data_IF_923462744588
#
_entry.id   IF_923462744588
#
_cell.length_a   1.000
_cell.length_b   1.000
_cell.length_c   1.000
_cell.angle_alpha   90.00
_cell.angle_beta   90.00
_cell.angle_gamma   90.00
#
_symmetry.space_group_name_H-M   'P 1'
#
loop_
_entity.id
_entity.type
_entity.pdbx_description
1 polymer ?
#
# COMPACT_ATOMS: atom_id res chain seq x y z
N UNK A 1 12.67 -34.46 -33.78
CA UNK A 1 13.76 -35.07 -33.01
C UNK A 1 15.33 -35.29 -33.34
N UNK A 2 16.58 -34.48 -32.94
CA UNK A 2 17.74 -34.86 -32.64
C UNK A 2 18.11 -34.17 -31.79
N UNK A 3 18.54 -34.92 -30.81
CA UNK A 3 19.01 -34.97 -29.20
C UNK A 3 20.92 -35.23 -29.73
N UNK A 4 21.59 -34.94 -29.08
CA UNK A 4 23.33 -35.05 -29.10
C UNK A 4 23.54 -34.59 -27.96
N UNK A 5 23.84 -34.94 -26.95
CA UNK A 5 24.30 -34.74 -25.17
C UNK A 5 25.82 -35.21 -25.67
N UNK A 6 26.50 -34.04 -25.68
CA UNK A 6 28.36 -34.54 -24.91
C UNK A 6 28.42 -34.35 -23.79
N UNK A 7 28.96 -35.38 -22.88
CA UNK A 7 29.58 -35.81 -21.66
C UNK A 7 30.85 -35.92 -22.10
N UNK A 8 32.05 -35.29 -21.32
CA UNK A 8 33.36 -35.76 -21.26
C UNK A 8 33.80 -35.42 -19.33
N UNK A 9 34.00 -36.93 -19.15
CA UNK A 9 34.43 -36.80 -17.65
C UNK A 9 36.36 -37.79 -17.93
N UNK A 10 36.85 -37.00 -16.95
CA UNK A 10 38.14 -37.44 -16.16
C UNK A 10 39.19 -37.85 -17.14
N UNK A 11 40.32 -37.44 -17.37
CA UNK A 11 41.60 -38.43 -17.39
C UNK A 11 42.73 -37.30 -16.76
N UNK A 12 43.35 -38.03 -16.04
CA UNK A 12 44.31 -37.28 -14.79
C UNK A 12 45.50 -38.05 -15.21
N UNK A 13 46.90 -37.86 -15.32
CA UNK A 13 48.03 -38.96 -15.30
C UNK A 13 49.21 -37.50 -15.27
N UNK A 14 49.92 -37.88 -14.03
CA UNK A 14 51.00 -37.01 -13.74
C UNK A 14 52.54 -37.54 -13.93
N UNK A 15 53.18 -36.88 -14.21
CA UNK A 15 54.37 -38.21 -15.02
C UNK A 15 55.31 -37.22 -14.25
N UNK A 16 56.30 -37.46 -13.30
CA UNK A 16 57.23 -36.88 -12.71
C UNK A 16 58.90 -37.50 -13.60
N UNK A 17 59.59 -37.00 -13.73
CA UNK A 17 60.83 -37.48 -13.66
C UNK A 17 62.03 -36.74 -13.59
N UNK A 18 62.71 -36.60 -12.20
CA UNK A 18 64.20 -35.86 -12.41
C UNK A 18 65.26 -35.66 -13.24
N UNK A 19 65.87 -34.75 -13.90
CA UNK A 19 67.13 -34.49 -13.10
C UNK A 19 67.88 -33.53 -13.80
N UNK A 20 68.73 -32.81 -12.76
CA UNK A 20 69.47 -31.91 -12.16
C UNK A 20 70.68 -31.24 -12.97
N UNK A 21 70.74 -29.54 -13.16
CA UNK A 21 72.20 -28.97 -12.53
C UNK A 21 72.08 -27.90 -13.58
N UNK A 22 72.46 -26.66 -12.52
CA UNK A 22 73.68 -25.53 -13.01
C UNK A 22 72.68 -23.93 -13.39
N UNK A 23 72.56 -23.68 -12.11
CA UNK A 23 73.18 -21.86 -11.97
C UNK A 23 73.22 -21.35 -13.16
N UNK A 24 72.82 -20.19 -13.53
CA UNK A 24 73.48 -18.74 -13.33
C UNK A 24 72.48 -17.19 -13.89
N UNK A 25 73.00 -16.49 -13.29
CA UNK A 25 72.16 -15.31 -12.65
C UNK A 25 71.27 -14.18 -13.39
N UNK A 26 70.37 -13.57 -12.81
CA UNK A 26 69.69 -12.10 -13.02
C UNK A 26 68.88 -11.86 -13.74
N UNK A 27 67.64 -10.59 -13.92
CA UNK A 27 66.53 -10.53 -13.55
C UNK A 27 65.86 -10.49 -14.86
N UNK A 28 64.49 -10.89 -15.39
CA UNK A 28 63.67 -9.58 -16.45
C UNK A 28 62.15 -10.06 -16.15
N UNK A 29 61.39 -8.72 -15.91
CA UNK A 29 59.85 -8.74 -16.00
C UNK A 29 59.34 -9.64 -15.74
N UNK A 30 58.30 -8.96 -14.53
CA UNK A 30 57.28 -9.54 -14.40
C UNK A 30 56.34 -9.08 -15.52
N UNK A 31 55.45 -10.15 -15.45
CA UNK A 31 54.56 -9.92 -16.57
C UNK A 31 53.64 -9.15 -15.66
N UNK A 32 53.02 -7.92 -15.82
CA UNK A 32 51.68 -7.07 -14.98
C UNK A 32 50.34 -7.85 -15.46
N UNK A 33 49.91 -8.39 -14.29
CA UNK A 33 48.87 -8.83 -14.17
C UNK A 33 47.79 -8.01 -14.95
N UNK A 34 47.23 -8.44 -15.93
CA UNK A 34 46.10 -7.13 -16.21
C UNK A 34 45.40 -6.96 -15.13
N UNK A 35 45.64 -5.37 -14.81
CA UNK A 35 44.69 -4.21 -14.17
C UNK A 35 43.57 -4.02 -15.20
N UNK A 36 43.05 -4.52 -16.00
CA UNK A 36 41.93 -4.44 -16.99
C UNK A 36 40.02 -5.03 -16.51
N UNK A 37 39.27 -3.93 -15.49
CA UNK A 37 37.92 -3.82 -15.73
C UNK A 37 38.17 -2.24 -15.29
N UNK A 38 38.76 -1.99 -13.90
CA UNK A 38 38.29 -0.45 -13.66
C UNK A 38 38.40 0.83 -14.09
N UNK A 39 39.42 0.88 -15.47
CA UNK A 39 39.21 2.41 -16.23
C UNK A 39 38.11 2.27 -17.06
N UNK A 40 37.85 1.62 -17.35
CA UNK A 40 36.34 1.50 -18.96
C UNK A 40 35.18 2.39 -18.25
N UNK A 41 34.58 1.36 -16.67
CA UNK A 41 33.65 1.57 -16.26
C UNK A 41 34.01 3.15 -15.42
N UNK A 42 35.00 3.72 -15.33
CA UNK A 42 35.12 4.86 -14.58
C UNK A 42 34.84 5.93 -15.85
N UNK A 43 35.32 5.68 -16.80
CA UNK A 43 34.77 7.04 -18.01
C UNK A 43 33.78 7.03 -18.22
N UNK A 44 32.77 5.60 -18.51
CA UNK A 44 31.39 5.78 -18.57
C UNK A 44 30.77 6.30 -17.37
N UNK A 45 31.13 6.00 -16.28
CA UNK A 45 30.44 6.74 -15.06
C UNK A 45 30.38 8.28 -15.13
N UNK A 46 31.87 8.64 -15.58
CA UNK A 46 31.99 9.90 -15.60
C UNK A 46 31.38 11.06 -17.09
N UNK A 47 30.76 10.26 -18.23
CA UNK A 47 30.25 10.74 -18.99
C UNK A 47 28.63 10.76 -18.45
N UNK A 48 28.20 9.64 -17.85
CA UNK A 48 27.26 9.32 -17.42
C UNK A 48 26.68 10.81 -16.46
N UNK A 49 27.63 10.79 -15.71
CA UNK A 49 27.25 12.31 -14.81
C UNK A 49 27.23 13.30 -15.44
N UNK A 50 28.20 13.85 -16.52
CA UNK A 50 27.63 14.94 -17.32
C UNK A 50 26.63 14.93 -18.01
N UNK A 51 26.68 13.74 -18.42
CA UNK A 51 24.96 13.30 -19.15
C UNK A 51 23.70 14.02 -18.28
N UNK A 52 23.52 13.77 -17.40
CA UNK A 52 22.73 13.78 -16.13
C UNK A 52 22.91 15.20 -15.39
N UNK A 53 24.10 16.00 -15.54
CA UNK A 53 24.40 17.27 -14.61
C UNK A 53 23.98 16.49 -13.18
N UNK A 54 25.05 15.61 -12.64
CA UNK A 54 24.81 14.92 -11.60
C UNK A 54 24.91 15.97 -10.34
N UNK A 55 25.79 17.23 -10.57
CA UNK A 55 25.84 17.97 -8.87
C UNK A 55 24.97 18.10 -7.97
N UNK A 56 23.74 18.26 -8.27
CA UNK A 56 22.54 18.34 -7.23
C UNK A 56 22.55 17.26 -6.52
N UNK A 57 22.64 15.88 -7.41
CA UNK A 57 22.81 14.67 -7.05
C UNK A 57 24.16 14.15 -5.67
N UNK A 58 25.25 14.72 -6.08
CA UNK A 58 26.27 14.72 -5.57
C UNK A 58 26.31 15.75 -4.17
N UNK A 59 25.87 16.76 -4.11
CA UNK A 59 25.43 17.65 -3.02
C UNK A 59 24.04 16.94 -2.30
N UNK A 60 23.08 15.91 -2.74
CA UNK A 60 22.61 15.56 -2.02
C UNK A 60 23.38 14.20 -1.19
N UNK A 61 24.10 13.41 -2.02
CA UNK A 61 24.94 12.25 -1.19
C UNK A 61 26.00 12.62 -0.06
N UNK A 62 26.16 13.65 -0.07
CA UNK A 62 26.97 14.46 1.60
C UNK A 62 26.29 15.00 2.21
N UNK A 63 24.77 15.40 2.32
CA UNK A 63 24.08 15.48 3.40
C UNK A 63 23.12 13.72 3.62
N UNK A 64 22.71 12.97 2.85
CA UNK A 64 21.89 11.77 2.25
C UNK A 64 22.49 10.61 1.70
N UNK A 65 23.39 9.71 2.64
CA UNK A 65 24.11 8.82 1.43
C UNK A 65 23.42 8.04 0.74
N UNK A 66 22.01 8.07 1.31
CA UNK A 66 21.09 7.19 0.63
C UNK A 66 20.03 7.60 -0.43
N UNK A 67 20.40 9.20 -0.48
CA UNK A 67 20.07 9.97 -1.47
C UNK A 67 19.79 9.41 -2.87
N UNK A 68 18.62 9.01 -4.12
CA UNK A 68 19.08 8.58 -5.34
C UNK A 68 18.49 9.71 -6.10
N UNK A 69 19.31 9.59 -7.37
CA UNK A 69 18.86 10.08 -8.51
C UNK A 69 18.15 9.57 -9.85
N UNK A 70 16.58 10.08 -9.74
CA UNK A 70 15.52 9.67 -11.01
C UNK A 70 15.89 10.17 -12.21
N UNK A 71 16.59 9.76 -13.18
CA UNK A 71 16.67 10.45 -14.46
C UNK A 71 15.45 10.25 -15.22
N UNK A 72 14.72 11.07 -15.26
CA UNK A 72 13.17 10.99 -15.99
C UNK A 72 13.50 11.44 -17.59
N UNK A 73 13.58 10.46 -18.33
CA UNK A 73 14.11 11.01 -19.50
C UNK A 73 12.54 11.25 -20.36
N UNK A 74 12.84 12.14 -21.26
CA UNK A 74 11.33 12.61 -21.97
C UNK A 74 10.00 12.87 -21.01
N UNK A 75 9.91 12.95 -19.74
CA UNK A 75 8.77 13.34 -19.06
C UNK A 75 8.57 14.68 -19.37
N UNK A 76 7.30 14.81 -19.77
CA UNK A 76 6.72 16.42 -20.59
C UNK A 76 6.57 17.02 -19.30
N UNK A 77 6.41 18.17 -18.84
CA UNK A 77 6.18 19.25 -18.30
C UNK A 77 5.29 19.30 -17.02
N UNK A 78 4.24 18.87 -18.17
CA UNK A 78 2.44 19.00 -17.38
C UNK A 78 2.76 17.81 -16.32
N UNK A 79 2.96 16.99 -16.39
CA UNK A 79 3.34 15.42 -15.54
C UNK A 79 3.96 15.86 -14.20
N UNK A 80 4.99 16.31 -14.52
CA UNK A 80 6.12 16.66 -13.81
C UNK A 80 5.78 16.50 -12.38
N UNK A 81 4.71 17.26 -11.79
CA UNK A 81 4.56 17.24 -10.28
C UNK A 81 3.52 16.04 -10.25
N UNK A 82 3.04 15.36 -10.57
CA UNK A 82 2.48 14.21 -10.94
C UNK A 82 3.02 13.00 -10.49
N UNK A 83 4.89 13.06 -11.28
CA UNK A 83 5.75 11.77 -11.05
C UNK A 83 6.34 12.39 -9.62
N UNK A 84 6.56 13.63 -8.98
CA UNK A 84 7.01 13.86 -8.14
C UNK A 84 6.24 13.46 -6.83
N UNK A 85 4.67 13.75 -6.80
CA UNK A 85 4.17 14.14 -5.98
C UNK A 85 4.11 11.98 -5.72
N UNK A 86 3.87 11.48 -6.88
CA UNK A 86 3.97 9.75 -6.51
C UNK A 86 4.95 9.06 -6.07
N UNK A 87 6.21 9.39 -6.16
CA UNK A 87 7.61 9.17 -6.00
C UNK A 87 7.39 9.39 -4.36
N UNK A 88 7.33 10.43 -4.55
CA UNK A 88 7.52 11.58 -2.58
C UNK A 88 6.77 10.36 -1.62
N UNK A 89 5.01 10.15 -1.93
CA UNK A 89 4.23 9.86 -1.28
C UNK A 89 4.33 8.11 -1.16
N UNK A 90 4.91 7.56 -2.06
CA UNK A 90 4.93 5.96 -1.67
C UNK A 90 6.83 5.61 -1.50
N UNK A 91 7.71 6.24 -1.75
CA UNK A 91 8.45 6.17 -0.69
C UNK A 91 8.62 6.78 0.41
N UNK A 92 8.28 7.63 0.94
CA UNK A 92 7.96 8.71 2.42
C UNK A 92 9.61 9.41 2.35
N UNK A 93 9.71 9.87 0.72
CA UNK A 93 10.80 10.60 1.08
C UNK A 93 10.69 12.07 1.40
N UNK A 94 11.70 13.27 1.53
CA UNK A 94 11.81 13.82 1.99
C UNK A 94 10.67 15.30 0.72
N UNK A 95 9.63 15.84 1.58
CA UNK A 95 9.15 16.59 0.38
C UNK A 95 10.23 17.75 -0.16
N UNK A 96 11.28 17.76 0.42
CA UNK A 96 12.13 19.04 -0.50
C UNK A 96 12.78 17.88 -1.78
N UNK A 97 12.39 17.06 -1.79
CA UNK A 97 13.11 16.30 -3.25
C UNK A 97 12.84 17.27 -3.83
N UNK A 98 13.62 17.56 -5.11
CA UNK A 98 13.29 18.19 -5.68
C UNK A 98 13.73 17.57 -7.78
N UNK A 99 13.10 18.43 -8.30
CA UNK A 99 13.14 17.79 -9.89
C UNK A 99 14.21 19.14 -10.39
N UNK A 100 15.20 18.98 -10.92
CA UNK A 100 16.10 19.38 -11.47
C UNK A 100 15.74 19.03 -12.84
N UNK A 101 15.42 21.02 -13.79
CA UNK A 101 15.28 20.40 -15.16
C UNK A 101 16.27 20.31 -16.15
N UNK A 102 16.68 19.35 -17.53
CA UNK A 102 17.83 18.89 -18.09
C UNK A 102 17.02 19.40 -19.59
N UNK A 103 17.56 19.69 -20.45
CA UNK A 103 17.16 20.15 -22.16
C UNK A 103 15.90 19.19 -22.43
N UNK A 104 15.77 18.26 -21.94
CA UNK A 104 14.14 17.45 -22.61
C UNK A 104 14.08 16.27 -21.54
N UNK A 105 14.87 16.27 -20.44
CA UNK A 105 14.60 15.47 -18.99
C UNK A 105 14.72 15.71 -17.90
N UNK A 106 14.35 15.80 -16.76
CA UNK A 106 14.37 15.85 -15.55
C UNK A 106 15.35 14.89 -14.88
N UNK A 107 16.03 15.59 -13.80
CA UNK A 107 16.60 14.92 -12.43
C UNK A 107 16.03 15.00 -11.41
N UNK A 108 15.31 14.37 -10.64
CA UNK A 108 14.56 14.25 -9.29
C UNK A 108 15.70 13.76 -8.44
N UNK A 109 16.30 14.25 -7.48
CA UNK A 109 17.05 13.80 -6.32
C UNK A 109 15.42 13.88 -5.05
N UNK A 110 16.00 12.39 -5.23
CA UNK A 110 15.17 11.67 -3.69
C UNK A 110 16.15 11.65 -2.55
N UNK A 111 15.27 12.17 -1.52
CA UNK A 111 16.18 11.82 -0.63
C UNK A 111 15.44 11.48 0.95
N UNK A 112 15.73 10.67 2.09
CA UNK A 112 14.74 10.14 2.91
C UNK A 112 14.03 9.19 2.68
N UNK A 113 14.09 8.88 1.82
CA UNK A 113 12.92 7.50 1.17
C UNK A 113 13.33 6.39 2.22
N UNK A 114 11.88 5.58 2.73
CA UNK A 114 11.84 4.66 3.18
C UNK A 114 12.28 3.06 2.57
N UNK A 115 13.13 3.22 1.62
CA UNK A 115 13.32 1.67 1.18
C UNK A 115 14.89 2.05 0.46
N UNK A 116 15.45 0.83 -0.04
CA UNK A 116 16.81 0.85 -1.05
C UNK A 116 16.19 1.12 -2.64
N UNK A 117 17.51 1.61 -3.33
CA UNK A 117 17.07 1.77 -4.72
C UNK A 117 16.29 0.69 -5.64
N UNK A 118 16.58 -0.61 -4.97
CA UNK A 118 15.77 -1.22 -5.77
C UNK A 118 13.79 -0.78 -5.18
N UNK A 119 13.91 -0.65 -4.19
CA UNK A 119 12.31 -0.22 -4.37
C UNK A 119 11.68 0.79 -4.28
N UNK A 120 12.65 2.07 -4.78
CA UNK A 120 12.73 3.01 -5.79
C UNK A 120 12.47 2.75 -7.50
N UNK A 121 13.29 1.88 -7.56
CA UNK A 121 13.52 1.37 -9.54
C UNK A 121 11.75 0.74 -9.46
N UNK A 122 11.34 -0.17 -8.54
CA UNK A 122 10.48 -1.03 -8.87
C UNK A 122 8.80 0.29 -8.68
N UNK A 123 8.86 1.34 -7.99
CA UNK A 123 7.83 2.53 -8.06
C UNK A 123 7.98 3.09 -9.59
N UNK A 124 9.05 3.00 -10.19
CA UNK A 124 9.40 3.85 -11.39
C UNK A 124 8.53 3.41 -12.46
N UNK A 125 8.83 1.78 -12.44
CA UNK A 125 8.10 0.40 -13.31
C UNK A 125 6.70 1.47 -13.81
N UNK A 126 6.07 1.73 -12.69
CA UNK A 126 4.48 2.10 -13.12
C UNK A 126 4.29 3.45 -14.32
N UNK A 127 5.61 4.00 -14.43
CA UNK A 127 5.33 5.22 -15.38
C UNK A 127 6.12 4.85 -16.46
N UNK A 128 7.41 4.12 -16.51
CA UNK A 128 8.67 4.47 -17.50
C UNK A 128 9.33 2.89 -17.26
N UNK A 129 9.64 2.97 -18.57
CA UNK A 129 10.89 1.54 -18.19
C UNK A 129 12.27 1.96 -17.88
N UNK A 130 12.36 1.12 -16.76
CA UNK A 130 13.63 1.48 -15.48
C UNK A 130 14.99 0.67 -15.98
N UNK A 131 16.11 1.22 -15.67
CA UNK A 131 17.46 1.05 -15.92
C UNK A 131 18.41 1.73 -14.87
N UNK A 132 19.33 0.48 -14.56
CA UNK A 132 20.50 1.18 -13.74
C UNK A 132 21.78 1.06 -14.86
N UNK A 133 21.88 2.71 -15.29
CA UNK A 133 23.00 2.70 -16.02
C UNK A 133 24.67 2.09 -15.44
N UNK A 134 24.52 2.20 -13.92
CA UNK A 134 25.53 2.06 -13.60
C UNK A 134 25.61 1.23 -11.89
N UNK A 135 25.86 0.72 -11.75
CA UNK A 135 25.61 -0.60 -10.29
C UNK A 135 26.64 0.54 -8.92
N UNK A 136 27.67 1.38 -9.36
CA UNK A 136 28.38 2.14 -9.00
C UNK A 136 27.92 3.58 -8.82
N UNK A 137 27.15 3.94 -9.63
CA UNK A 137 26.31 5.01 -8.93
C UNK A 137 24.86 4.98 -8.36
N UNK A 138 24.44 5.82 -7.58
CA UNK A 138 23.26 6.21 -6.87
C UNK A 138 22.09 6.17 -7.59
N UNK A 139 21.95 6.03 -9.51
CA UNK A 139 21.11 6.27 -10.20
C UNK A 139 20.25 5.30 -11.02
N UNK A 140 19.36 5.57 -11.30
CA UNK A 140 18.31 4.97 -12.22
C UNK A 140 17.65 6.22 -12.93
N UNK A 141 17.83 5.53 -14.54
CA UNK A 141 17.50 5.89 -15.53
C UNK A 141 15.94 5.30 -15.46
N UNK A 142 15.09 6.80 -16.13
CA UNK A 142 13.69 5.83 -16.23
C UNK A 142 13.29 6.77 -17.70
N UNK A 143 12.92 5.82 -18.67
CA UNK A 143 12.39 6.41 -19.64
C UNK A 143 11.01 6.43 -19.57
N UNK A 144 10.60 7.64 -19.17
CA UNK A 144 8.82 7.86 -18.87
C UNK A 144 8.02 7.53 -20.30
N UNK A 145 7.26 6.84 -19.95
CA UNK A 145 5.72 6.30 -21.01
C UNK A 145 4.33 7.34 -20.69
N UNK A 146 4.86 8.19 -21.86
CA UNK A 146 3.92 9.37 -21.40
C UNK A 146 2.60 8.93 -21.88
N UNK A 147 2.12 7.49 -22.59
CA UNK A 147 0.94 7.86 -22.69
C UNK A 147 0.25 6.62 -21.56
N UNK A 148 0.87 6.26 -20.68
CA UNK A 148 0.44 5.67 -19.35
C UNK A 148 0.10 7.12 -18.40
N UNK A 149 -0.16 8.25 -18.79
CA UNK A 149 -0.62 9.20 -18.17
C UNK A 149 -1.96 9.20 -19.21
N UNK A 150 -2.22 8.97 -20.18
CA UNK A 150 -3.56 9.15 -21.04
C UNK A 150 -4.55 8.68 -19.94
N UNK A 151 -6.10 9.27 -20.23
CA UNK A 151 -7.15 8.45 -19.55
C UNK A 151 -7.85 7.34 -20.57
N UNK A 152 -8.44 6.71 -19.87
CA UNK A 152 -8.73 5.63 -21.21
C UNK A 152 -10.64 6.55 -21.94
N UNK A 153 -11.08 6.34 -23.03
CA UNK A 153 -12.09 7.02 -23.41
C UNK A 153 -13.60 6.60 -22.36
N UNK A 154 -14.28 7.57 -22.13
CA UNK A 154 -14.80 7.70 -21.37
C UNK A 154 -15.91 6.99 -21.27
N UNK A 155 -16.56 7.21 -22.61
CA UNK A 155 -17.30 6.06 -22.70
C UNK A 155 -17.80 5.06 -22.35
N UNK A 156 -16.31 4.57 -22.85
CA UNK A 156 -15.97 2.67 -22.46
C UNK A 156 -15.71 2.60 -21.05
N UNK A 157 -15.36 4.16 -20.04
CA UNK A 157 -15.11 3.30 -18.74
C UNK A 157 -16.35 3.41 -18.12
N UNK A 158 -17.42 4.39 -18.14
CA UNK A 158 -18.35 4.64 -17.67
C UNK A 158 -19.46 3.44 -18.23
N UNK A 159 -19.40 2.83 -19.32
CA UNK A 159 -20.69 1.22 -19.63
C UNK A 159 -19.76 -0.03 -18.95
N UNK A 160 -20.90 -0.65 -18.11
CA UNK A 160 -20.10 -1.76 -17.46
C UNK A 160 -20.30 -3.37 -18.90
N UNK A 161 -21.32 -2.84 -20.05
CA UNK A 161 -21.20 -3.66 -20.71
C UNK A 161 -20.56 -3.47 -21.70
N UNK A 162 -19.68 -2.40 -22.12
CA UNK A 162 -18.61 -2.86 -22.94
C UNK A 162 -17.61 -3.39 -22.41
N UNK A 163 -17.00 -4.28 -23.52
CA UNK A 163 -16.02 -5.76 -23.44
C UNK A 163 -14.45 -4.99 -22.81
N UNK A 164 -14.27 -3.72 -23.13
CA UNK A 164 -13.41 -3.30 -22.47
C UNK A 164 -13.35 -2.42 -21.70
N UNK A 165 -14.57 -2.12 -20.06
CA UNK A 165 -14.98 -1.36 -19.47
C UNK A 165 -14.01 -2.44 -18.03
N UNK A 166 -13.91 -3.41 -18.04
CA UNK A 166 -12.90 -4.05 -16.88
C UNK A 166 -11.63 -3.90 -16.92
N UNK A 167 -10.93 -4.10 -18.33
CA UNK A 167 -9.27 -4.04 -18.76
C UNK A 167 -8.83 -2.26 -18.43
N UNK A 168 -10.00 -1.73 -18.80
CA UNK A 168 -9.49 0.07 -18.79
C UNK A 168 -9.34 0.44 -17.38
N UNK A 169 -10.81 0.39 -16.60
CA UNK A 169 -10.87 0.51 -15.22
C UNK A 169 -9.67 -0.02 -14.21
N UNK A 170 -9.36 -1.20 -14.33
CA UNK A 170 -8.05 -1.80 -14.20
C UNK A 170 -6.82 -1.11 -14.29
N UNK A 171 -6.27 -0.54 -15.62
CA UNK A 171 -5.40 0.15 -16.08
C UNK A 171 -6.00 2.04 -15.31
N UNK A 172 -6.82 2.26 -15.20
CA UNK A 172 -6.80 3.25 -14.72
C UNK A 172 -6.98 3.54 -12.77
N UNK A 173 -6.46 2.34 -12.58
CA UNK A 173 -6.95 2.04 -11.14
C UNK A 173 -5.43 2.14 -10.35
N UNK A 174 -3.93 1.47 -11.89
CA UNK A 174 -3.09 0.93 -11.08
C UNK A 174 -2.18 2.92 -12.10
N UNK A 175 -3.17 3.54 -12.43
CA UNK A 175 -2.51 4.89 -12.20
C UNK A 175 -1.83 5.85 -11.36
N UNK A 176 -0.63 6.26 -11.10
CA UNK A 176 0.04 6.75 -9.95
C UNK A 176 -1.01 8.16 -9.66
N UNK A 177 -1.98 8.90 -10.53
CA UNK A 177 -2.25 9.64 -10.53
C UNK A 177 -3.80 8.82 -9.68
N UNK A 178 -3.90 9.82 -8.21
CA UNK A 178 -4.83 9.12 -7.40
C UNK A 178 -6.12 9.61 -7.64
N UNK A 179 -6.46 10.71 -8.47
CA UNK A 179 -7.69 11.11 -8.63
C UNK A 179 -8.46 10.06 -9.40
N UNK A 180 -7.61 9.69 -10.75
CA UNK A 180 -7.81 8.76 -11.63
C UNK A 180 -7.94 7.51 -11.00
N UNK A 181 -6.90 6.71 -10.27
CA UNK A 181 -7.64 6.05 -9.05
C UNK A 181 -8.79 5.61 -9.14
N UNK A 182 -9.32 7.00 -8.11
CA UNK A 182 -10.42 7.24 -7.22
C UNK A 182 -11.36 7.00 -8.23
N UNK A 183 -11.51 7.66 -9.52
CA UNK A 183 -12.70 7.92 -10.11
C UNK A 183 -13.23 6.64 -10.64
N UNK A 184 -11.84 5.37 -10.96
CA UNK A 184 -12.37 4.03 -11.11
C UNK A 184 -12.54 2.89 -10.11
N UNK A 185 -12.34 3.41 -8.77
CA UNK A 185 -13.05 2.74 -8.09
C UNK A 185 -14.36 2.89 -7.67
N UNK A 186 -14.96 4.48 -8.08
CA UNK A 186 -16.41 4.95 -8.28
C UNK A 186 -17.26 3.92 -9.04
N UNK A 187 -16.32 4.13 -10.40
CA UNK A 187 -17.09 3.34 -11.43
C UNK A 187 -17.23 1.71 -11.44
N UNK A 188 -16.44 1.39 -10.85
CA UNK A 188 -15.78 -0.37 -10.05
C UNK A 188 -17.44 -0.67 -9.15
N UNK A 189 -17.23 0.08 -7.64
CA UNK A 189 -17.81 -0.22 -6.98
C UNK A 189 -19.18 -0.60 -7.31
N UNK A 190 -19.99 -0.27 -7.94
CA UNK A 190 -21.93 -0.50 -8.66
C UNK A 190 -21.64 -2.18 -9.02
N UNK A 191 -20.68 -2.53 -9.86
CA UNK A 191 -20.68 -3.01 -10.47
C UNK A 191 -20.13 -4.98 -10.44
N UNK A 192 -21.00 -6.24 -10.65
CA UNK A 192 -20.51 -7.22 -10.09
C UNK A 192 -18.98 -7.59 -11.07
N UNK A 193 -17.88 -8.07 -9.72
CA UNK A 193 -16.81 -8.62 -10.35
C UNK A 193 -16.55 -9.78 -11.14
N UNK A 194 -16.48 -9.10 -12.48
CA UNK A 194 -16.77 -10.31 -13.62
C UNK A 194 -15.22 -10.93 -13.93
N UNK A 195 -14.34 -10.17 -14.12
CA UNK A 195 -12.97 -10.03 -14.34
C UNK A 195 -11.97 -9.36 -13.59
N UNK A 196 -10.57 -9.83 -13.42
CA UNK A 196 -9.55 -9.17 -12.23
C UNK A 196 -9.90 -9.01 -11.05
N UNK A 197 -10.70 -9.80 -10.21
CA UNK A 197 -11.55 -9.69 -9.27
C UNK A 197 -10.38 -9.20 -7.72
N UNK A 198 -9.23 -10.27 -7.80
CA UNK A 198 -7.88 -10.16 -7.39
C UNK A 198 -7.03 -9.40 -7.42
N UNK A 199 -6.88 -8.56 -8.89
CA UNK A 199 -5.83 -7.49 -9.18
C UNK A 199 -6.43 -6.55 -8.49
N UNK A 200 -7.85 -6.38 -8.96
CA UNK A 200 -8.50 -4.87 -8.05
C UNK A 200 -8.94 -5.10 -6.92
N UNK A 201 -9.08 -6.04 -6.39
CA UNK A 201 -8.95 -6.21 -4.63
C UNK A 201 -7.73 -5.83 -4.38
N UNK A 202 -6.73 -6.68 -4.85
CA UNK A 202 -5.24 -6.09 -4.14
C UNK A 202 -4.78 -4.73 -4.59
N UNK A 203 -4.98 -3.83 -5.63
CA UNK A 203 -5.17 -2.62 -5.81
C UNK A 203 -5.42 -1.52 -5.36
N UNK A 204 -7.20 -2.15 -4.79
CA UNK A 204 -7.56 -1.45 -3.69
C UNK A 204 -6.74 -1.65 -2.41
N UNK A 205 -6.22 -2.49 -1.86
CA UNK A 205 -5.63 -2.58 -0.36
C UNK A 205 -4.66 -1.96 -0.62
N UNK A 206 -3.94 -1.69 -1.88
CA UNK A 206 -2.39 -0.88 -1.67
C UNK A 206 -3.27 0.95 -1.61
N UNK A 207 -4.41 1.25 -2.75
CA UNK A 207 -4.75 2.65 -2.64
C UNK A 207 -5.36 3.31 -1.58
N UNK A 208 -6.12 2.34 -0.53
CA UNK A 208 -6.44 2.70 0.49
C UNK A 208 -5.24 2.78 1.71
N UNK A 209 -3.87 2.72 1.58
CA UNK A 209 -2.81 2.96 2.25
C UNK A 209 -2.11 4.15 1.97
N UNK A 210 -2.53 4.59 0.68
CA UNK A 210 -1.70 5.70 -0.25
C UNK A 210 -2.63 6.74 0.10
N UNK A 211 -3.74 6.45 0.03
CA UNK A 211 -5.12 7.23 -0.48
C UNK A 211 -5.41 8.24 1.05
N UNK A 212 -5.69 9.28 0.46
CA UNK A 212 -6.55 10.21 1.86
C UNK A 212 -7.94 9.84 2.33
N UNK A 213 -8.74 10.69 3.03
CA UNK A 213 -9.64 10.11 3.47
C UNK A 213 -11.29 10.10 2.07
N UNK A 214 -11.09 10.75 1.03
CA UNK A 214 -11.66 10.68 0.07
C UNK A 214 -11.37 8.89 -0.86
N UNK A 215 -10.38 9.07 -1.33
CA UNK A 215 -10.22 7.49 -1.57
C UNK A 215 -10.50 6.12 -0.50
N UNK A 216 -10.16 6.57 0.63
CA UNK A 216 -10.52 5.53 1.54
C UNK A 216 -12.66 5.52 1.64
N UNK A 217 -13.06 6.43 1.64
CA UNK A 217 -14.06 6.34 2.12
C UNK A 217 -14.89 5.73 0.90
N UNK A 218 -14.57 6.02 -0.66
CA UNK A 218 -15.03 5.34 -2.13
C UNK A 218 -14.57 3.95 -2.23
N UNK A 219 -13.07 3.22 -1.78
CA UNK A 219 -12.57 1.67 -1.56
C UNK A 219 -13.68 1.19 -0.71
N UNK A 220 -13.90 2.05 0.35
CA UNK A 220 -14.84 1.24 1.69
C UNK A 220 -16.60 1.19 1.17
N UNK A 221 -16.67 1.49 -0.14
CA UNK A 221 -18.20 1.09 -0.98
C UNK A 221 -17.63 0.20 -1.69
N UNK A 222 -16.42 0.20 -2.41
CA UNK A 222 -16.52 -0.83 -3.37
C UNK A 222 -16.52 -2.10 -2.40
N UNK A 223 -15.81 -2.26 -1.77
CA UNK A 223 -14.89 -3.49 -1.03
C UNK A 223 -16.04 -4.84 -0.59
N UNK A 224 -16.83 -4.44 -0.08
CA UNK A 224 -18.10 -5.37 0.16
C UNK A 224 -18.70 -6.32 -1.18
N UNK A 225 -18.61 -5.74 -2.30
CA UNK A 225 -18.62 -6.29 -3.68
C UNK A 225 -17.81 -7.03 -4.05
N UNK A 226 -16.25 -6.44 -4.07
CA UNK A 226 -15.09 -6.88 -4.55
C UNK A 226 -14.45 -7.94 -3.48
N UNK A 227 -14.44 -7.72 -2.39
CA UNK A 227 -13.70 -8.52 -1.65
C UNK A 227 -13.98 -9.96 -1.15
N UNK A 228 -13.32 -11.36 -0.75
CA UNK A 228 -14.12 -12.30 -0.77
C UNK A 228 -13.70 -12.23 0.95
N UNK A 229 -14.44 -12.97 1.84
CA UNK A 229 -14.55 -12.95 3.23
C UNK A 229 -12.97 -14.13 3.22
N UNK A 230 -12.02 -13.48 4.09
CA UNK A 230 -10.50 -14.21 4.12
C UNK A 230 -9.49 -14.02 3.47
N UNK A 231 -9.87 -13.29 2.40
CA UNK A 231 -8.90 -12.80 0.87
C UNK A 231 -7.48 -11.63 2.05
N UNK A 232 -7.67 -11.37 3.19
CA UNK A 232 -7.25 -10.53 3.82
C UNK A 232 -7.49 -8.82 3.75
N UNK A 233 -8.38 -8.76 3.39
CA UNK A 233 -8.72 -7.38 3.01
C UNK A 233 -9.04 -6.68 4.49
N UNK A 234 -9.67 -7.46 5.47
CA UNK A 234 -9.92 -7.26 6.85
C UNK A 234 -8.76 -6.29 7.31
N UNK A 235 -8.10 -7.45 7.46
CA UNK A 235 -6.08 -6.75 8.12
C UNK A 235 -5.73 -5.44 7.20
N UNK A 236 -5.57 -5.52 5.90
CA UNK A 236 -5.67 -3.87 5.79
C UNK A 236 -6.42 -2.77 6.21
N UNK A 237 -7.80 -3.19 5.94
CA UNK A 237 -8.75 -1.92 6.70
C UNK A 237 -8.26 -1.42 7.79
N UNK A 238 -8.27 -2.56 8.47
CA UNK A 238 -8.47 -2.50 10.19
C UNK A 238 -6.55 -1.77 10.46
N UNK A 239 -5.65 -2.29 9.53
CA UNK A 239 -4.03 -1.66 9.97
C UNK A 239 -4.29 0.02 9.25
N UNK A 240 -4.92 0.39 8.38
CA UNK A 240 -5.02 1.96 7.63
C UNK A 240 -6.08 2.58 8.99
N UNK A 241 -7.36 1.72 9.70
CA UNK A 241 -7.94 2.57 9.95
C UNK A 241 -7.51 2.76 11.82
N UNK A 242 -6.20 1.90 12.15
CA UNK A 242 -5.39 1.88 13.11
C UNK A 242 -3.79 3.32 13.48
N UNK A 243 -4.18 3.73 12.16
CA UNK A 243 -3.44 4.65 11.96
C UNK A 243 -4.01 6.28 11.90
N UNK A 244 -5.17 6.26 12.13
CA UNK A 244 -6.09 7.33 11.94
C UNK A 244 -6.13 8.24 13.45
N UNK A 245 -5.38 8.96 13.70
CA UNK A 245 -5.20 9.76 14.83
C UNK A 245 -6.96 9.61 15.74
N UNK A 246 -6.72 9.96 16.97
CA UNK A 246 -7.84 9.77 18.02
C UNK A 246 -8.60 10.86 17.24
N UNK A 247 -8.36 11.85 16.96
CA UNK A 247 -9.43 13.24 16.56
C UNK A 247 -8.77 13.44 15.02
N UNK A 248 -9.01 12.46 14.23
CA UNK A 248 -9.20 12.42 12.91
C UNK A 248 -10.40 11.70 12.40
N UNK A 249 -10.60 11.84 11.20
CA UNK A 249 -12.39 11.50 10.50
C UNK A 249 -12.06 9.93 9.87
N UNK A 250 -13.01 9.44 10.65
CA UNK A 250 -12.95 7.70 10.82
C UNK A 250 -13.97 7.72 9.17
N UNK A 251 -13.57 6.86 8.36
CA UNK A 251 -14.52 6.79 7.32
C UNK A 251 -15.06 5.71 7.35
N UNK A 252 -16.47 6.01 7.15
CA UNK A 252 -17.58 4.80 7.70
C UNK A 252 -17.83 3.93 7.29
N UNK A 253 -17.70 3.72 5.67
CA UNK A 253 -18.02 2.69 4.92
C UNK A 253 -16.97 1.14 5.40
N UNK A 254 -15.78 1.47 5.85
CA UNK A 254 -14.44 0.47 6.24
C UNK A 254 -15.20 0.60 7.74
N UNK A 255 -15.71 0.75 8.53
CA UNK A 255 -16.02 0.27 9.61
C UNK A 255 -17.71 -0.62 8.99
N UNK A 256 -18.16 0.05 8.89
CA UNK A 256 -18.95 -0.71 7.90
C UNK A 256 -18.97 -1.59 7.55
N UNK A 257 -18.05 -2.11 6.67
CA UNK A 257 -17.35 -3.40 6.57
C UNK A 257 -16.87 -4.10 7.11
N UNK A 258 -15.82 -3.98 7.75
CA UNK A 258 -15.39 -4.67 8.91
C UNK A 258 -16.28 -5.09 9.76
N UNK A 259 -17.52 -4.35 10.18
CA UNK A 259 -18.51 -4.93 11.04
C UNK A 259 -19.43 -5.67 10.18
N UNK A 260 -19.70 -5.75 9.34
CA UNK A 260 -20.49 -6.89 8.07
C UNK A 260 -19.88 -7.94 8.07
N UNK A 261 -18.22 -7.92 8.09
CA UNK A 261 -17.25 -8.94 8.12
C UNK A 261 -17.35 -9.83 9.44
N UNK A 262 -17.80 -9.48 10.48
CA UNK A 262 -17.56 -9.59 11.64
C UNK A 262 -16.35 -9.75 12.35
N UNK A 263 -15.38 -8.96 11.89
CA UNK A 263 -13.68 -8.95 11.90
C UNK A 263 -13.84 -8.70 13.63
N UNK A 264 -13.58 -9.20 14.04
CA UNK A 264 -13.46 -9.57 16.15
C UNK A 264 -12.13 -8.70 16.18
N UNK A 265 -11.15 -8.56 15.62
CA UNK A 265 -9.85 -7.96 15.78
C UNK A 265 -10.31 -5.73 15.53
N UNK A 266 -11.30 -5.66 14.71
CA UNK A 266 -12.02 -4.22 14.99
C UNK A 266 -12.45 -3.96 15.79
N UNK A 267 -13.17 -4.76 16.90
CA UNK A 267 -14.47 -4.68 18.06
C UNK A 267 -13.80 -3.46 18.88
N UNK A 268 -12.49 -3.79 19.15
CA UNK A 268 -11.46 -2.49 19.83
C UNK A 268 -11.27 -1.40 19.76
N UNK A 269 -11.33 -0.82 18.14
CA UNK A 269 -11.60 0.17 17.46
C UNK A 269 -12.91 0.46 17.54
N UNK A 270 -14.08 -0.41 17.51
CA UNK A 270 -15.57 0.45 17.39
C UNK A 270 -16.37 0.68 18.60
N UNK A 271 -15.60 -0.03 19.52
CA UNK A 271 -15.81 0.57 20.52
C UNK A 271 -15.14 1.47 20.91
N UNK A 272 -14.44 2.26 20.78
CA UNK A 272 -13.40 3.48 21.12
C UNK A 272 -14.50 4.59 20.53
N UNK A 273 -14.49 4.13 19.52
CA UNK A 273 -15.43 5.24 18.24
C UNK A 273 -16.39 5.32 19.14
N UNK A 274 -17.72 4.17 19.10
CA UNK A 274 -18.85 4.45 20.06
C UNK A 274 -18.80 5.17 21.13
N UNK A 275 -17.82 5.08 21.77
CA UNK A 275 -17.83 5.88 23.29
C UNK A 275 -17.80 7.34 23.06
N UNK A 276 -16.85 7.77 22.09
CA UNK A 276 -16.99 9.42 21.61
C UNK A 276 -18.03 9.71 20.59
N UNK A 277 -18.76 8.68 19.90
CA UNK A 277 -19.71 8.97 19.18
C UNK A 277 -20.81 7.97 19.12
N UNK A 278 -21.82 7.77 19.90
CA UNK A 278 -22.95 6.71 20.34
C UNK A 278 -23.74 6.59 18.98
N UNK A 279 -24.74 7.87 18.70
CA UNK A 279 -25.44 8.19 17.59
C UNK A 279 -24.90 7.80 16.08
N UNK A 280 -23.45 7.64 15.78
CA UNK A 280 -22.87 7.47 14.92
C UNK A 280 -22.24 6.06 14.82
N UNK A 281 -22.06 5.52 15.63
CA UNK A 281 -21.15 4.16 15.47
C UNK A 281 -21.92 2.37 16.45
N UNK A 282 -23.31 2.93 17.08
CA UNK A 282 -24.22 2.21 17.45
C UNK A 282 -24.53 0.69 16.45
N UNK A 283 -24.96 1.48 15.49
CA UNK A 283 -25.36 0.31 14.17
C UNK A 283 -24.40 -0.78 14.00
N UNK A 284 -22.93 0.10 13.96
CA UNK A 284 -22.12 -0.58 13.55
C UNK A 284 -21.32 -1.27 14.29
N UNK A 285 -21.05 -0.75 15.29
CA UNK A 285 -21.38 -1.66 16.49
C UNK A 285 -22.02 -2.92 17.04
N UNK A 286 -23.02 -2.69 17.05
CA UNK A 286 -23.95 -4.10 17.04
C UNK A 286 -24.16 -4.88 16.16
N UNK A 287 -23.46 -4.63 14.58
CA UNK A 287 -23.39 -5.77 13.55
C UNK A 287 -21.96 -6.91 14.03
N UNK A 288 -20.88 -6.38 14.89
CA UNK A 288 -20.42 -7.62 15.58
C UNK A 288 -21.05 -9.03 16.00
N UNK A 289 -22.36 -8.55 16.27
CA UNK A 289 -23.01 -9.54 17.21
C UNK A 289 -22.65 -10.05 18.67
N UNK A 290 -23.32 -10.80 19.65
CA UNK A 290 -22.46 -11.01 20.44
C UNK A 290 -21.02 -10.65 21.48
N UNK A 291 -20.90 -11.31 20.64
CA UNK A 291 -19.06 -10.86 21.14
C UNK A 291 -18.74 -9.49 21.30
N UNK A 292 -19.39 -8.47 21.69
CA UNK A 292 -19.62 -6.98 22.14
C UNK A 292 -19.78 -7.05 23.27
N UNK A 293 -20.47 -8.04 23.95
CA UNK A 293 -21.49 -8.02 25.14
C UNK A 293 -20.73 -8.43 26.05
N UNK A 294 -19.64 -8.41 26.42
CA UNK A 294 -18.81 -8.47 27.68
C UNK A 294 -18.10 -6.95 27.53
N UNK A 295 -18.05 -6.44 26.51
CA UNK A 295 -16.87 -5.12 26.56
C UNK A 295 -18.21 -3.95 26.99
N UNK A 296 -19.60 -4.26 26.29
CA UNK A 296 -20.70 -2.91 26.56
C UNK A 296 -21.20 -3.30 27.86
N UNK A 297 -21.15 -4.30 28.49
CA UNK A 297 -21.29 -4.41 30.23
C UNK A 297 -20.15 -3.80 30.70
N UNK A 298 -19.09 -4.28 30.52
CA UNK A 298 -17.98 -3.44 31.31
C UNK A 298 -18.05 -1.86 31.34
N UNK A 299 -18.32 -1.19 30.25
CA UNK A 299 -18.23 0.05 30.53
C UNK A 299 -19.51 0.94 31.15
N UNK A 300 -20.05 0.16 30.42
CA UNK A 300 -21.82 0.44 31.04
C UNK A 300 -22.22 1.18 32.31
N UNK A 301 -21.42 0.78 33.54
CA UNK A 301 -21.37 1.85 34.69
C UNK A 301 -21.01 3.06 34.32
N UNK A 302 -20.05 3.50 33.71
CA UNK A 302 -19.05 4.71 33.58
C UNK A 302 -19.93 5.29 32.26
N UNK A 303 -21.19 4.91 31.78
CA UNK A 303 -21.44 5.69 30.59
C UNK A 303 -22.54 6.71 30.96
N UNK A 304 -22.30 8.03 30.16
CA UNK A 304 -23.09 9.23 30.18
C UNK A 304 -24.49 8.67 29.41
N UNK A 305 -25.78 9.77 30.03
CA UNK A 305 -26.91 9.50 29.58
C UNK A 305 -26.90 9.00 28.17
N UNK A 306 -26.47 9.66 26.80
CA UNK A 306 -26.28 9.56 25.89
C UNK A 306 -25.45 7.89 25.54
N UNK A 307 -24.57 7.51 26.07
CA UNK A 307 -23.84 6.09 26.05
C UNK A 307 -24.82 5.28 26.80
N UNK A 308 -25.86 4.96 27.98
CA UNK A 308 -26.19 4.45 28.93
C UNK A 308 -27.54 4.23 27.72
N UNK A 309 -27.88 4.96 27.00
CA UNK A 309 -28.92 4.69 26.32
C UNK A 309 -29.00 3.96 25.04
N UNK A 310 -27.89 4.35 24.05
CA UNK A 310 -26.97 3.60 23.40
C UNK A 310 -26.65 2.23 23.77
N UNK A 311 -25.71 1.82 24.99
CA UNK A 311 -25.53 0.26 25.36
C UNK A 311 -26.54 -0.05 26.13
N UNK A 312 -28.08 0.23 26.40
CA UNK A 312 -29.08 -0.72 26.55
C UNK A 312 -29.42 -1.11 24.85
N UNK A 313 -29.60 -0.10 23.89
CA UNK A 313 -29.98 -0.68 22.65
C UNK A 313 -29.19 -1.94 22.38
N UNK A 314 -27.46 -1.28 22.30
CA UNK A 314 -26.88 -2.64 22.00
C UNK A 314 -27.19 -4.18 22.25
N UNK A 315 -26.72 -3.85 23.85
CA UNK A 315 -27.62 -5.32 24.81
C UNK A 315 -28.85 -5.52 24.64
N UNK A 316 -29.98 -4.74 24.19
CA UNK A 316 -30.95 -5.33 23.46
C UNK A 316 -31.02 -5.79 22.19
N UNK A 317 -29.86 -6.00 20.90
CA UNK A 317 -29.74 -6.32 20.23
C UNK A 317 -28.76 -7.50 20.04
N UNK A 318 -27.89 -7.70 20.62
CA UNK A 318 -26.96 -8.50 20.67
C UNK A 318 -26.52 -9.13 21.98
N UNK A 319 -27.48 -9.32 23.14
CA UNK A 319 -27.13 -9.32 24.52
C UNK A 319 -27.97 -10.71 24.61
N UNK A 320 -26.98 -11.53 25.83
CA UNK A 320 -28.27 -12.58 26.15
C UNK A 320 -28.50 -12.80 27.70
N UNK A 321 -28.23 -13.91 28.09
CA UNK A 321 -28.69 -14.41 29.30
C UNK A 321 -28.02 -12.98 30.75
N UNK A 322 -26.51 -12.45 30.08
CA UNK A 322 -25.49 -11.97 30.85
C UNK A 322 -25.85 -10.45 30.99
N UNK A 323 -26.39 -10.14 29.95
CA UNK A 323 -26.92 -8.85 29.91
C UNK A 323 -28.18 -8.76 30.84
N UNK A 324 -29.24 -9.62 31.51
CA UNK A 324 -30.51 -9.37 32.05
C UNK A 324 -30.26 -8.39 33.43
N UNK A 325 -29.57 -8.96 34.58
CA UNK A 325 -28.99 -8.01 35.70
C UNK A 325 -29.10 -6.65 35.50
N UNK A 326 -28.10 -6.53 34.65
CA UNK A 326 -27.83 -5.09 34.59
C UNK A 326 -28.95 -3.95 34.06
N UNK A 327 -29.74 -4.71 32.76
CA UNK A 327 -30.95 -4.40 32.39
C UNK A 327 -32.24 -4.40 32.94
N UNK A 328 -32.27 -4.92 33.96
CA UNK A 328 -33.30 -5.37 35.74
C UNK A 328 -32.94 -4.15 36.85
N UNK A 329 -31.55 -4.06 36.96
CA UNK A 329 -31.06 -2.68 37.74
C UNK A 329 -31.46 -1.63 37.12
N UNK A 330 -31.05 -1.03 35.73
CA UNK A 330 -31.36 0.31 35.36
C UNK A 330 -33.11 0.62 35.57
N UNK A 331 -33.77 -0.58 34.87
CA UNK A 331 -34.99 -1.00 35.00
C UNK A 331 -35.59 0.04 36.15
N UNK A 332 -35.24 -0.50 37.56
CA UNK A 332 -35.25 0.18 38.82
C UNK A 332 -34.94 1.59 39.03
N UNK A 333 -33.80 1.98 38.32
CA UNK A 333 -33.64 3.75 38.46
C UNK A 333 -33.68 4.84 37.65
N UNK A 334 -34.12 4.01 36.23
CA UNK A 334 -34.20 5.14 34.78
C UNK A 334 -35.59 5.74 35.01
N UNK A 335 -35.25 6.59 33.81
CA UNK A 335 -36.60 7.91 34.03
C UNK A 335 -37.07 6.87 32.78
N UNK A 336 -38.20 7.52 32.52
CA UNK A 336 -39.35 6.88 31.80
C UNK A 336 -39.35 6.26 30.00
N UNK A 337 -38.15 7.42 29.53
CA UNK A 337 -37.89 6.74 28.44
C UNK A 337 -36.73 6.15 28.72
N UNK A 338 -36.29 5.78 29.48
CA UNK A 338 -34.89 4.41 29.35
C UNK A 338 -35.51 3.22 29.98
N UNK A 339 -36.52 3.37 30.51
CA UNK A 339 -37.40 2.18 31.45
C UNK A 339 -38.34 1.81 30.00
N UNK A 340 -38.47 2.50 28.96
CA UNK A 340 -39.03 1.89 27.36
C UNK A 340 -38.19 1.26 27.11
N UNK A 341 -37.13 2.03 26.79
CA UNK A 341 -35.43 1.40 26.32
C UNK A 341 -35.28 0.06 26.75
N UNK A 342 -35.08 -0.07 28.02
CA UNK A 342 -35.08 -1.46 28.97
C UNK A 342 -35.80 -2.74 28.66
N UNK A 343 -37.15 -2.00 28.49
CA UNK A 343 -38.25 -3.27 28.52
C UNK A 343 -38.26 -3.51 27.16
N UNK A 344 -38.03 -3.19 26.09
CA UNK A 344 -37.33 -4.01 24.57
C UNK A 344 -36.57 -3.86 24.08
N UNK A 345 -35.62 -3.82 24.88
CA UNK A 345 -34.29 -4.50 25.59
C UNK A 345 -34.14 -6.17 25.96
N UNK A 346 -35.15 -6.29 27.07
CA UNK A 346 -35.37 -7.14 27.98
C UNK A 346 -36.25 -8.72 27.19
N UNK A 347 -37.41 -7.66 26.45
CA UNK A 347 -38.41 -8.37 25.17
C UNK A 347 -37.41 -9.30 24.36
N UNK A 348 -36.25 -8.44 23.44
CA UNK A 348 -35.99 -8.82 22.46
C UNK A 348 -34.55 -10.45 22.61
N UNK A 349 -34.33 -9.79 23.98
CA UNK A 349 -33.51 -11.26 24.65
C UNK A 349 -34.39 -12.34 24.83
N UNK A 350 -35.66 -12.20 25.35
CA UNK A 350 -36.11 -13.12 25.47
C UNK A 350 -36.74 -13.59 24.39
N UNK A 351 -37.17 -13.05 23.13
CA UNK A 351 -37.98 -13.46 22.09
C UNK A 351 -36.58 -14.31 21.32
N UNK A 352 -35.44 -14.47 21.86
CA UNK A 352 -34.05 -14.43 21.43
C UNK A 352 -33.56 -16.19 21.66
N UNK A 353 -34.59 -16.46 22.72
CA UNK A 353 -34.10 -17.64 23.13
C UNK A 353 -35.38 -18.68 23.04
#
# INVERSE_FOLDING_TARGET
>A
MISLPFFFTNGSAVVASDATAAQEDAPAAGTPAAEAPKSLQSEMDEELKRQVAYEPLARALEADPKAVGLWLRGLREFHRLQVRDYIVRNSGADPSSHMYPRSTDYLMVVSGAKGDINDLARMCERFGEVRRPSDDLPLIEVKVKNESFQEGPLDKLTDPTNPGFYELNKRELESIDLERARRAVNRLAPVEPKFYRKDIVKRMGELIQEGDFAIQFEIGKALPKWSEPGDGTEAVVLGVLEKIPADGEVPEPLITFLANRKDMAAISLVDRLWLQEPNKWEENYGNFGPEIEEKVLARFPQTTTVQRMSAVRLLGKVGTAKSVPVLEAELAAGNPEMKLLVNRALEAIRDRK
#
